data_IF_517466715510
#
_entry.id   IF_517466715510
#
_cell.length_a   1.000
_cell.length_b   1.000
_cell.length_c   1.000
_cell.angle_alpha   90.00
_cell.angle_beta   90.00
_cell.angle_gamma   90.00
#
_symmetry.space_group_name_H-M   'P 1'
#
loop_
_entity.id
_entity.type
_entity.pdbx_description
1 polymer ?
#
# COMPACT_ATOMS: atom_id res chain seq x y z
N UNK A 1 14.92 0.08 3.99
CA UNK A 1 14.42 1.53 3.95
C UNK A 1 13.38 1.54 3.10
N UNK A 2 12.00 2.18 3.87
CA UNK A 2 10.59 2.32 3.09
C UNK A 2 10.45 3.29 3.44
N UNK A 3 9.85 4.11 2.28
CA UNK A 3 8.90 5.19 2.01
C UNK A 3 7.54 5.45 2.04
N UNK A 4 6.69 5.88 3.36
CA UNK A 4 5.82 5.80 3.04
C UNK A 4 5.24 7.40 3.17
N UNK A 5 3.88 7.69 2.92
CA UNK A 5 3.33 9.12 2.21
C UNK A 5 2.05 9.25 2.87
N UNK A 6 1.95 10.32 3.82
CA UNK A 6 0.74 10.17 4.78
C UNK A 6 0.27 11.91 4.35
N UNK A 7 -0.48 12.05 3.61
CA UNK A 7 -1.36 13.47 3.04
C UNK A 7 0.11 14.12 2.41
N UNK A 8 0.76 13.23 1.72
CA UNK A 8 1.92 13.83 0.80
C UNK A 8 3.33 14.10 1.37
N UNK A 9 3.05 14.11 2.68
CA UNK A 9 4.53 13.90 3.87
C UNK A 9 4.59 12.75 3.58
N UNK A 10 6.36 13.01 3.99
CA UNK A 10 7.45 11.83 3.94
C UNK A 10 7.51 11.01 5.70
N UNK A 11 6.86 10.00 5.01
CA UNK A 11 7.88 9.14 6.38
C UNK A 11 8.66 7.94 6.20
N UNK A 12 10.03 8.10 6.49
CA UNK A 12 11.27 7.24 6.04
C UNK A 12 11.00 6.14 7.07
N UNK A 13 10.56 5.03 6.86
CA UNK A 13 11.23 3.99 7.90
C UNK A 13 12.31 3.05 7.49
N UNK A 14 13.59 3.52 8.64
CA UNK A 14 14.85 3.12 8.33
C UNK A 14 15.59 2.82 9.60
N UNK A 15 16.29 1.41 9.31
CA UNK A 15 17.82 1.37 10.45
C UNK A 15 18.96 1.75 10.38
N UNK A 16 19.29 3.08 9.83
CA UNK A 16 20.09 3.87 9.36
C UNK A 16 19.85 5.23 10.23
N UNK A 17 20.70 6.08 11.13
CA UNK A 17 20.10 6.86 11.49
C UNK A 17 20.92 8.17 10.52
N UNK A 18 20.18 9.04 10.03
CA UNK A 18 20.60 9.79 9.12
C UNK A 18 21.05 10.63 9.28
N UNK A 19 22.40 11.66 8.39
CA UNK A 19 23.38 12.45 8.75
C UNK A 19 22.63 13.75 8.15
N UNK A 20 23.41 14.97 8.81
CA UNK A 20 22.56 16.12 8.46
C UNK A 20 21.77 16.72 10.12
N UNK A 21 22.39 18.42 10.10
CA UNK A 21 21.57 19.26 10.81
C UNK A 21 20.16 18.98 11.07
N UNK A 22 19.41 19.02 11.98
CA UNK A 22 17.63 19.24 12.35
C UNK A 22 16.83 17.95 11.53
N UNK A 23 17.31 17.09 12.14
CA UNK A 23 16.32 15.43 12.34
C UNK A 23 15.41 15.39 13.03
N UNK A 24 14.13 14.88 12.13
CA UNK A 24 13.34 14.54 13.30
C UNK A 24 13.11 12.55 13.33
N UNK A 25 13.38 12.70 13.84
CA UNK A 25 13.93 11.12 14.16
C UNK A 25 12.72 10.50 15.14
N UNK A 26 11.91 9.26 15.03
CA UNK A 26 11.52 9.04 16.10
C UNK A 26 11.12 7.25 16.03
N UNK A 27 11.64 6.73 17.43
CA UNK A 27 11.42 5.44 17.43
C UNK A 27 10.51 4.73 17.00
N UNK A 28 10.15 3.75 16.08
CA UNK A 28 9.30 3.14 15.34
C UNK A 28 8.67 2.40 16.37
N UNK A 29 9.40 2.02 17.32
CA UNK A 29 8.82 0.59 18.29
C UNK A 29 7.56 1.30 19.55
N UNK A 30 7.97 2.78 19.72
CA UNK A 30 7.29 3.96 20.60
C UNK A 30 6.49 4.73 19.72
N UNK A 31 6.69 5.64 18.80
CA UNK A 31 5.90 6.24 18.54
C UNK A 31 4.58 5.51 18.16
N UNK A 32 3.20 6.51 18.36
CA UNK A 32 1.76 5.93 18.10
C UNK A 32 1.34 6.17 16.54
N UNK A 33 0.69 6.10 15.94
CA UNK A 33 0.19 6.17 14.53
C UNK A 33 -0.35 7.78 14.68
N UNK A 34 -1.14 8.19 15.59
CA UNK A 34 -1.52 10.06 15.51
C UNK A 34 -0.33 10.27 15.86
N UNK A 35 0.71 10.17 16.67
CA UNK A 35 1.86 11.01 16.60
C UNK A 35 2.40 11.20 14.85
N UNK A 36 2.91 9.67 14.63
CA UNK A 36 3.20 9.71 12.85
C UNK A 36 2.87 10.93 12.40
N UNK A 37 1.04 10.96 11.81
CA UNK A 37 0.67 11.64 12.02
C UNK A 37 0.97 12.90 11.85
N UNK A 38 0.39 13.73 12.98
CA UNK A 38 0.70 14.84 14.04
C UNK A 38 2.39 14.92 12.85
N UNK A 39 3.64 14.39 13.77
CA UNK A 39 5.01 14.62 13.53
C UNK A 39 5.00 15.00 11.59
N UNK A 40 4.53 14.02 11.13
CA UNK A 40 4.62 14.00 9.16
C UNK A 40 3.84 15.54 9.07
N UNK A 41 2.63 15.80 9.32
CA UNK A 41 2.05 17.13 8.36
C UNK A 41 3.02 18.28 9.49
N UNK A 42 3.41 18.49 10.20
CA UNK A 42 4.50 19.20 11.18
C UNK A 42 5.72 19.40 10.37
N UNK A 43 6.08 18.38 10.20
CA UNK A 43 7.76 18.57 9.47
C UNK A 43 7.88 18.25 8.17
N UNK A 44 7.24 18.20 7.13
CA UNK A 44 7.24 17.70 5.94
C UNK A 44 7.34 16.70 5.38
N UNK A 45 8.49 15.62 6.97
CA UNK A 45 9.98 14.66 6.26
C UNK A 45 10.35 14.49 8.25
N UNK A 46 9.67 13.03 8.45
CA UNK A 46 10.18 12.55 9.43
C UNK A 46 10.73 10.93 9.22
N UNK A 47 11.75 10.50 10.42
CA UNK A 47 12.23 9.03 10.05
C UNK A 47 11.90 8.15 11.47
N UNK A 48 11.51 7.18 10.98
CA UNK A 48 10.70 6.17 11.77
C UNK A 48 11.77 5.56 12.34
N UNK A 49 12.69 4.82 13.22
CA UNK A 49 13.80 4.13 13.06
C UNK A 49 13.88 3.36 14.28
N UNK A 50 14.52 1.82 13.40
CA UNK A 50 14.49 0.97 14.00
C UNK A 50 15.81 0.05 13.80
N UNK A 51 16.16 -0.58 14.90
CA UNK A 51 17.63 -1.33 14.48
C UNK A 51 17.57 -2.70 13.66
N UNK A 52 16.63 -3.06 13.90
CA UNK A 52 16.23 -4.40 12.71
C UNK A 52 15.83 -4.31 11.51
N UNK A 53 16.39 -4.20 10.09
CA UNK A 53 15.64 -3.37 9.26
C UNK A 53 14.36 -4.64 8.44
N UNK A 54 14.70 -5.75 8.80
CA UNK A 54 13.60 -6.90 8.53
C UNK A 54 12.62 -6.94 9.42
N UNK A 55 12.28 -5.60 10.86
CA UNK A 55 11.08 -5.60 10.98
C UNK A 55 10.27 -4.27 10.76
N UNK A 56 10.74 -3.39 10.01
CA UNK A 56 10.35 -2.34 9.96
C UNK A 56 8.93 -2.08 9.18
N UNK A 57 8.71 -2.74 8.21
CA UNK A 57 7.09 -2.99 7.72
C UNK A 57 6.05 -3.74 8.83
N UNK A 58 6.94 -5.04 9.29
CA UNK A 58 6.00 -5.50 10.84
C UNK A 58 5.67 -4.76 11.71
N UNK A 59 6.92 -4.09 11.83
CA UNK A 59 6.33 -3.33 13.05
C UNK A 59 5.48 -1.98 12.71
N UNK A 60 5.54 -1.22 11.58
CA UNK A 60 4.67 -0.26 11.49
C UNK A 60 3.25 -1.03 11.26
N UNK A 61 3.13 -1.99 10.37
CA UNK A 61 1.88 -2.56 9.97
C UNK A 61 1.20 -2.63 11.55
N UNK A 62 1.39 -3.48 12.11
CA UNK A 62 1.05 -3.55 13.70
C UNK A 62 0.29 -1.89 14.04
N UNK A 63 0.36 -0.87 14.03
CA UNK A 63 0.05 0.51 14.37
C UNK A 63 -1.05 0.84 13.29
N UNK A 64 -1.23 -0.10 12.18
CA UNK A 64 -2.08 0.41 11.54
C UNK A 64 -3.22 -0.60 10.93
N UNK A 65 -4.52 -0.79 10.82
CA UNK A 65 -5.68 -1.76 10.14
C UNK A 65 -4.70 -1.81 8.52
N UNK A 66 -4.39 -3.16 8.40
CA UNK A 66 -4.43 -3.49 7.17
C UNK A 66 -5.78 -4.20 6.48
N UNK A 67 -5.45 -3.56 5.37
CA UNK A 67 -7.07 -3.71 4.48
C UNK A 67 -6.45 -4.58 3.27
N UNK A 68 -6.91 -6.17 3.19
CA UNK A 68 -6.06 -6.71 1.73
C UNK A 68 -7.67 -6.28 0.72
N UNK A 69 -6.89 -6.24 -0.04
CA UNK A 69 -7.34 -5.93 -1.48
C UNK A 69 -6.79 -6.58 -2.80
N UNK A 70 -7.86 -7.02 -3.62
CA UNK A 70 -7.57 -7.96 -5.09
C UNK A 70 -7.72 -7.14 -5.96
N UNK A 71 -7.53 -7.37 -7.37
CA UNK A 71 -7.47 -7.05 -8.78
C UNK A 71 -6.59 -7.40 -9.50
N UNK A 72 -6.61 -6.88 -10.75
CA UNK A 72 -5.96 -7.40 -11.76
C UNK A 72 -5.71 -6.39 -12.91
N UNK A 73 -5.04 -6.27 -13.78
CA UNK A 73 -4.34 -5.69 -15.14
C UNK A 73 -4.67 -7.43 -16.11
N UNK A 74 -6.25 -6.72 -16.72
CA UNK A 74 -7.21 -7.26 -17.06
C UNK A 74 -6.77 -7.58 -18.96
N UNK A 75 -6.04 -8.59 -19.34
CA UNK A 75 -6.28 -8.43 -21.10
C UNK A 75 -6.86 -9.34 -21.90
N UNK A 76 -7.28 -8.61 -23.09
CA UNK A 76 -8.13 -9.36 -24.09
C UNK A 76 -6.90 -10.13 -24.66
N UNK A 77 -7.57 -10.70 -25.79
CA UNK A 77 -6.60 -11.66 -26.56
C UNK A 77 -6.12 -10.67 -27.58
N UNK A 78 -6.19 -9.19 -28.08
CA UNK A 78 -5.45 -7.92 -28.64
C UNK A 78 -4.54 -7.72 -27.78
N UNK A 79 -4.42 -8.02 -26.92
CA UNK A 79 -3.22 -7.67 -25.85
C UNK A 79 -3.61 -5.89 -25.10
N UNK A 80 -4.96 -5.78 -25.46
CA UNK A 80 -5.26 -4.38 -24.87
C UNK A 80 -5.43 -4.92 -23.59
N UNK A 81 -5.46 -3.67 -22.53
CA UNK A 81 -4.90 -3.28 -20.99
C UNK A 81 -6.62 -2.85 -20.64
N UNK A 82 -7.43 -3.65 -19.84
CA UNK A 82 -8.74 -2.77 -19.00
C UNK A 82 -8.42 -2.19 -18.16
N UNK A 83 -9.27 -1.10 -18.09
CA UNK A 83 -8.96 0.27 -16.97
C UNK A 83 -10.36 0.57 -16.68
N UNK A 84 -10.74 1.05 -15.59
CA UNK A 84 -11.70 1.46 -15.00
C UNK A 84 -11.75 3.54 -14.74
N UNK A 85 -12.92 3.97 -15.11
CA UNK A 85 -12.59 5.32 -14.95
C UNK A 85 -13.55 5.68 -13.87
N UNK A 86 -13.05 6.15 -12.67
CA UNK A 86 -13.44 6.35 -11.40
C UNK A 86 -13.28 7.63 -10.47
N UNK A 87 -13.78 8.33 -10.20
CA UNK A 87 -13.15 9.82 -9.57
C UNK A 87 -12.55 10.20 -10.01
N UNK A 88 -12.63 10.41 -10.90
CA UNK A 88 -12.29 11.46 -12.26
C UNK A 88 -10.58 11.23 -12.58
N UNK A 89 -10.16 9.86 -12.50
CA UNK A 89 -8.87 9.07 -12.92
C UNK A 89 -9.17 7.56 -13.78
N UNK A 90 -7.93 7.63 -14.14
CA UNK A 90 -8.43 5.97 -14.86
C UNK A 90 -7.30 5.06 -13.53
N UNK A 91 -8.30 3.78 -13.00
CA UNK A 91 -7.93 2.95 -12.48
C UNK A 91 -7.79 1.61 -12.89
N UNK A 92 -6.89 0.61 -12.06
CA UNK A 92 -7.61 -0.98 -12.33
C UNK A 92 -8.41 -1.11 -11.52
N UNK A 93 -9.15 -2.41 -12.20
CA UNK A 93 -10.14 -2.87 -11.61
C UNK A 93 -10.01 -3.67 -10.37
N UNK A 94 -10.47 -3.29 -8.85
CA UNK A 94 -9.65 -3.78 -7.79
C UNK A 94 -11.17 -3.60 -6.66
N UNK A 95 -10.53 -4.07 -5.60
CA UNK A 95 -11.66 -4.28 -4.64
C UNK A 95 -10.89 -4.68 -3.18
N UNK A 96 -12.27 -5.06 -2.18
CA UNK A 96 -11.52 -5.41 -0.47
C UNK A 96 -11.45 -7.24 -1.16
N UNK A 97 -10.66 -7.85 0.17
CA UNK A 97 -10.71 -8.76 0.08
C UNK A 97 -11.66 -9.29 1.38
N UNK A 98 -12.99 -9.65 0.72
CA UNK A 98 -14.04 -10.32 1.72
C UNK A 98 -13.54 -11.49 2.50
N UNK A 99 -14.14 -11.99 3.72
CA UNK A 99 -13.70 -13.08 4.62
C UNK A 99 -13.81 -14.46 4.02
N UNK A 100 -12.28 -15.16 4.07
CA UNK A 100 -12.44 -16.69 3.30
C UNK A 100 -11.76 -16.67 1.94
N UNK A 101 -11.52 -15.30 1.19
CA UNK A 101 -11.52 -15.28 0.16
C UNK A 101 -9.74 -15.79 -0.01
N UNK A 102 -9.70 -16.47 -1.21
CA UNK A 102 -7.90 -16.28 -1.33
C UNK A 102 -8.10 -14.85 -2.29
N UNK A 103 -6.59 -14.65 -2.61
CA UNK A 103 -5.94 -12.73 -3.17
C UNK A 103 -6.71 -13.24 -4.56
N UNK A 104 -6.68 -14.25 -4.69
CA UNK A 104 -6.90 -15.08 -6.61
C UNK A 104 -8.87 -14.77 -6.79
N UNK A 105 -9.33 -15.20 -5.69
CA UNK A 105 -10.75 -15.07 -5.79
C UNK A 105 -11.28 -13.82 -5.83
N UNK A 106 -10.83 -12.95 -4.79
CA UNK A 106 -10.71 -12.02 -4.73
C UNK A 106 -10.53 -10.78 -6.20
N UNK A 107 -9.92 -10.84 -6.76
CA UNK A 107 -9.32 -10.74 -7.84
C UNK A 107 -10.19 -10.56 -8.85
N UNK A 108 -10.28 -12.20 -9.19
CA UNK A 108 -11.88 -12.47 -10.10
C UNK A 108 -12.92 -11.79 -10.18
N UNK A 109 -13.37 -11.63 -9.01
CA UNK A 109 -14.88 -11.15 -8.31
C UNK A 109 -14.98 -9.75 -8.15
N UNK A 110 -13.92 -8.65 -7.80
CA UNK A 110 -13.68 -7.82 -8.02
C UNK A 110 -13.90 -6.95 -9.35
N UNK A 111 -12.96 -7.62 -10.34
CA UNK A 111 -12.69 -6.84 -11.78
C UNK A 111 -14.02 -7.54 -12.43
N UNK A 112 -14.57 -8.86 -11.92
CA UNK A 112 -16.22 -8.81 -12.55
C UNK A 112 -17.50 -7.88 -12.44
N UNK A 113 -17.11 -7.52 -10.74
CA UNK A 113 -18.18 -6.69 -10.36
C UNK A 113 -18.41 -5.28 -10.77
N UNK A 114 -16.64 -5.07 -11.23
CA UNK A 114 -16.86 -3.59 -11.23
C UNK A 114 -16.70 -3.19 -13.24
N UNK A 115 -16.49 -4.31 -13.80
CA UNK A 115 -16.53 -4.30 -15.18
C UNK A 115 -17.47 -5.11 -16.09
N UNK A 116 -18.11 -5.97 -15.17
CA UNK A 116 -18.45 -6.51 -16.22
C UNK A 116 -17.67 -8.11 -17.42
N UNK A 117 -16.99 -7.51 -16.86
CA UNK A 117 -15.86 -8.99 -17.65
C UNK A 117 -16.31 -10.48 -17.35
N UNK A 118 -16.17 -11.71 -18.23
CA UNK A 118 -16.53 -12.88 -17.52
C UNK A 118 -14.96 -13.95 -18.58
N UNK A 119 -15.36 -14.92 -18.05
CA UNK A 119 -14.10 -15.93 -18.62
C UNK A 119 -12.99 -15.43 -17.71
N UNK A 120 -12.37 -15.09 -17.13
CA UNK A 120 -11.41 -14.07 -16.24
C UNK A 120 -10.68 -15.64 -15.91
N UNK A 121 -9.12 -15.69 -16.32
CA UNK A 121 -8.39 -16.93 -16.09
C UNK A 121 -7.03 -15.98 -14.93
N UNK A 122 -6.72 -16.06 -13.91
CA UNK A 122 -5.64 -16.07 -13.53
C UNK A 122 -4.04 -16.80 -13.75
N UNK A 123 -3.55 -15.51 -14.50
CA UNK A 123 -2.09 -16.39 -15.30
C UNK A 123 -1.05 -16.37 -14.12
N UNK A 124 -0.90 -15.36 -13.66
CA UNK A 124 0.12 -15.05 -12.49
C UNK A 124 -0.28 -13.91 -11.87
N UNK A 125 0.59 -14.28 -10.36
CA UNK A 125 0.55 -12.71 -9.49
C UNK A 125 1.51 -11.95 -10.03
N UNK A 126 0.77 -10.63 -10.41
CA UNK A 126 1.73 -9.79 -11.14
C UNK A 126 2.82 -8.56 -9.66
N UNK A 127 2.30 -7.96 -8.99
CA UNK A 127 3.02 -7.19 -7.96
C UNK A 127 1.98 -7.50 -6.32
N UNK A 128 2.63 -7.21 -5.63
CA UNK A 128 1.83 -6.37 -4.06
C UNK A 128 2.43 -5.07 -4.06
N UNK A 129 1.62 -4.11 -3.51
CA UNK A 129 1.69 -2.64 -3.32
C UNK A 129 0.92 -2.56 -2.34
N UNK A 130 1.12 -1.42 -1.90
CA UNK A 130 0.53 -0.39 -0.68
C UNK A 130 -0.05 0.67 -0.70
N UNK A 131 -1.17 1.07 -0.29
CA UNK A 131 -1.60 2.15 -0.46
C UNK A 131 -2.39 3.11 0.84
#
# INVERSE_FOLDING_TARGET
>A
MYKVFVNQNLVVLTSQIPFGSKINIYSLKEISIDEVVTKAKKHNKIFLYHSKPKKLLSLFFKKIKVIKAGGGIVKNSLNQILFIYRRKKWDLPKGKMDNHESIDQTAIREVSEETGAKDLEIINLNSITYH
#
